data_IF_993988877063
#
_entry.id   IF_993988877063
#
_cell.length_a   1.000
_cell.length_b   1.000
_cell.length_c   1.000
_cell.angle_alpha   90.00
_cell.angle_beta   90.00
_cell.angle_gamma   90.00
#
_symmetry.space_group_name_H-M   'P 1'
#
loop_
_entity.id
_entity.type
_entity.pdbx_description
1 polymer ?
#
# COMPACT_ATOMS: atom_id res chain seq x y z
N UNK A 1 9.11 3.05 16.51
CA UNK A 1 9.45 2.92 14.84
C UNK A 1 9.16 4.45 14.60
N UNK A 2 10.25 5.21 13.34
CA UNK A 2 9.30 6.44 12.67
C UNK A 2 9.04 5.56 11.32
N UNK A 3 7.52 5.79 10.97
CA UNK A 3 7.36 5.01 9.69
C UNK A 3 7.73 5.58 8.22
N UNK A 4 7.59 6.46 8.45
CA UNK A 4 8.36 7.38 7.52
C UNK A 4 9.93 8.06 7.19
N UNK A 5 10.69 7.11 8.27
CA UNK A 5 12.06 7.17 7.47
C UNK A 5 12.14 5.79 6.80
N UNK A 6 13.07 6.24 5.85
CA UNK A 6 13.77 5.33 4.48
C UNK A 6 14.37 3.86 4.84
N UNK A 7 15.38 4.18 5.94
CA UNK A 7 16.43 3.41 6.70
C UNK A 7 15.31 2.42 7.18
N UNK A 8 14.59 2.83 8.55
CA UNK A 8 13.39 2.03 9.32
C UNK A 8 12.57 0.97 8.26
N UNK A 9 12.15 1.53 6.89
CA UNK A 9 11.18 0.87 6.43
C UNK A 9 12.02 0.02 5.45
N UNK A 10 13.19 0.53 5.36
CA UNK A 10 14.16 -1.19 4.10
C UNK A 10 14.71 -1.98 5.22
N UNK A 11 14.55 -1.94 6.62
CA UNK A 11 14.70 -2.65 7.47
C UNK A 11 13.61 -3.49 8.01
N UNK A 12 12.89 -3.07 8.44
CA UNK A 12 11.41 -3.41 8.11
C UNK A 12 10.94 -4.81 7.26
N UNK A 13 11.02 -4.34 5.81
CA UNK A 13 10.85 -5.13 4.51
C UNK A 13 11.90 -6.16 4.06
N UNK A 14 12.90 -6.20 5.65
CA UNK A 14 14.74 -6.84 4.85
C UNK A 14 14.09 -8.14 4.90
N UNK A 15 13.42 -8.60 5.72
CA UNK A 15 12.38 -10.21 5.45
C UNK A 15 11.23 -10.23 5.19
N UNK A 16 10.89 -11.41 4.92
CA UNK A 16 9.39 -11.26 4.82
C UNK A 16 8.59 -11.66 5.80
N UNK A 17 9.23 -11.89 7.10
CA UNK A 17 8.48 -12.10 8.21
C UNK A 17 7.41 -11.49 8.68
N UNK A 18 7.77 -9.84 8.87
CA UNK A 18 6.62 -9.35 9.27
C UNK A 18 5.76 -8.78 8.50
N UNK A 19 6.31 -9.02 7.16
CA UNK A 19 4.55 -8.88 6.14
C UNK A 19 3.69 -10.19 6.44
N UNK A 20 4.60 -11.24 6.77
CA UNK A 20 3.81 -12.30 6.48
C UNK A 20 2.66 -12.60 8.03
N UNK A 21 3.40 -12.11 8.71
CA UNK A 21 2.66 -12.08 10.33
C UNK A 21 1.59 -11.00 10.07
N UNK A 22 1.51 -9.87 9.47
CA UNK A 22 0.80 -9.26 9.22
C UNK A 22 -0.71 -9.44 8.09
N UNK A 23 0.21 -10.69 7.16
CA UNK A 23 -1.02 -10.89 5.99
C UNK A 23 -2.10 -12.17 6.43
N UNK A 24 -0.92 -13.24 7.67
CA UNK A 24 -2.15 -14.11 8.21
C UNK A 24 -3.10 -13.62 8.96
N UNK A 25 -3.28 -12.32 9.55
CA UNK A 25 -4.19 -12.10 10.74
C UNK A 25 -5.36 -11.83 9.43
N UNK A 26 -5.13 -11.57 8.09
CA UNK A 26 -6.63 -11.21 7.48
C UNK A 26 -7.18 -12.88 6.43
N UNK A 27 -6.63 -13.66 7.02
CA UNK A 27 -6.98 -15.14 6.30
C UNK A 27 -8.52 -15.04 6.46
N UNK A 28 -8.51 -14.85 7.36
CA UNK A 28 -10.36 -14.94 8.56
C UNK A 28 -11.24 -13.55 8.12
N UNK A 29 -10.83 -12.73 7.43
CA UNK A 29 -11.36 -11.80 7.91
C UNK A 29 -12.54 -11.19 6.90
N UNK A 30 -13.36 -10.77 7.51
CA UNK A 30 -15.05 -10.36 7.06
C UNK A 30 -14.63 -9.21 6.15
N UNK A 31 -16.04 -8.94 5.08
CA UNK A 31 -15.90 -7.67 4.15
C UNK A 31 -15.45 -8.06 3.06
N UNK A 32 -15.29 -7.37 1.87
CA UNK A 32 -14.35 -6.64 0.93
C UNK A 32 -13.11 -7.16 0.79
N UNK A 33 -12.36 -7.84 0.28
CA UNK A 33 -11.45 -7.89 -0.02
C UNK A 33 -10.18 -6.29 -0.44
N UNK A 34 -9.56 -5.56 0.29
CA UNK A 34 -8.87 -4.20 -0.20
C UNK A 34 -7.86 -4.31 -1.55
N UNK A 35 -7.23 -5.69 -1.37
CA UNK A 35 -6.59 -6.28 -3.12
C UNK A 35 -7.32 -6.23 -4.05
N UNK A 36 -8.48 -6.92 -3.73
CA UNK A 36 -9.33 -7.24 -5.11
C UNK A 36 -10.00 -5.75 -5.30
N UNK A 37 -10.28 -5.18 -4.45
CA UNK A 37 -11.27 -3.26 -4.87
C UNK A 37 -9.86 -2.90 -5.48
N UNK A 38 -8.65 -3.18 -5.45
CA UNK A 38 -7.66 -2.16 -6.15
C UNK A 38 -7.53 -3.00 -7.18
N UNK A 39 -7.75 -4.23 -7.29
CA UNK A 39 -7.32 -4.14 -8.60
C UNK A 39 -8.30 -4.51 -9.71
N UNK A 40 -9.87 -4.81 -9.26
CA UNK A 40 -11.05 -3.76 -9.72
C UNK A 40 -10.63 -2.83 -10.51
N UNK A 41 -10.26 -1.81 -9.91
CA UNK A 41 -9.77 -0.58 -10.14
C UNK A 41 -8.92 -0.26 -10.97
N UNK A 42 -8.12 -1.44 -11.75
CA UNK A 42 -7.28 -0.92 -12.69
C UNK A 42 -7.73 -1.63 -13.74
N UNK A 43 -8.88 -2.41 -13.51
CA UNK A 43 -9.06 -3.57 -14.73
C UNK A 43 -9.97 -2.33 -15.47
N UNK A 44 -10.83 -1.19 -14.36
CA UNK A 44 -12.22 -0.47 -15.35
C UNK A 44 -10.70 0.37 -16.70
N UNK A 45 -9.73 0.64 -16.55
CA UNK A 45 -9.09 1.45 -17.50
C UNK A 45 -8.61 0.88 -18.55
N UNK A 46 -8.54 -0.85 -18.46
CA UNK A 46 -7.88 -1.77 -19.27
C UNK A 46 -6.50 -1.48 -19.91
N UNK A 47 -5.40 -0.58 -19.04
CA UNK A 47 -4.16 -0.44 -19.36
C UNK A 47 -2.92 -1.33 -19.64
N UNK A 48 -2.90 -0.41 -20.99
CA UNK A 48 -1.32 -1.43 -21.38
C UNK A 48 0.20 -1.27 -20.62
N UNK A 49 -0.26 -0.42 -20.21
CA UNK A 49 1.43 -0.31 -19.04
C UNK A 49 0.87 0.18 -17.89
N UNK A 50 1.66 -0.35 -16.74
CA UNK A 50 1.28 -0.27 -15.26
C UNK A 50 2.53 -0.17 -14.64
N UNK A 51 2.32 0.83 -13.50
CA UNK A 51 3.58 1.22 -12.90
C UNK A 51 3.29 0.73 -11.22
N UNK A 52 3.77 -0.62 -10.75
CA UNK A 52 3.40 -0.54 -9.22
C UNK A 52 4.64 -0.26 -8.23
N UNK A 53 4.09 0.84 -7.52
CA UNK A 53 5.38 1.84 -6.47
C UNK A 53 5.39 1.09 -5.09
N UNK A 54 6.15 0.28 -4.84
CA UNK A 54 6.18 -0.19 -3.43
C UNK A 54 5.48 -1.54 -2.95
N UNK A 55 5.32 -2.42 -5.00
CA UNK A 55 4.67 -3.18 -4.38
C UNK A 55 5.21 -4.82 -3.83
N UNK A 56 6.18 -4.46 -2.79
CA UNK A 56 6.25 -5.64 -2.14
C UNK A 56 7.06 -7.06 -2.88
N UNK A 57 6.75 -8.11 -2.37
CA UNK A 57 7.27 -9.22 -3.09
C UNK A 57 6.60 -9.25 -4.57
N UNK A 58 6.02 -8.19 -4.92
CA UNK A 58 5.21 -8.71 -6.43
C UNK A 58 3.88 -9.09 -6.79
N UNK A 59 3.16 -9.45 -5.59
CA UNK A 59 1.89 -10.83 -5.46
C UNK A 59 1.32 -9.54 -6.83
N UNK A 60 0.63 -8.26 -7.08
CA UNK A 60 -0.28 -7.54 -7.01
C UNK A 60 -0.04 -7.77 -8.77
N UNK A 61 1.51 -6.94 -8.59
CA UNK A 61 2.06 -6.47 -10.35
C UNK A 61 1.88 -7.97 -10.96
N UNK A 62 2.66 -9.16 -10.46
CA UNK A 62 2.25 -10.18 -11.22
C UNK A 62 0.52 -10.63 -11.14
N UNK A 63 -0.40 -10.83 -10.43
CA UNK A 63 -1.67 -10.58 -10.76
C UNK A 63 -2.06 -9.81 -12.11
N UNK A 64 -1.93 -8.85 -12.11
CA UNK A 64 -2.26 -7.81 -13.05
C UNK A 64 -1.32 -8.02 -14.74
N UNK A 65 -0.35 -8.13 -14.66
CA UNK A 65 0.74 -8.92 -15.74
C UNK A 65 -0.04 -10.07 -16.01
N UNK A 66 -0.33 -10.93 -15.28
CA UNK A 66 -1.11 -12.77 -16.02
C UNK A 66 -2.76 -12.10 -16.53
N UNK A 67 -3.35 -11.57 -15.57
CA UNK A 67 -4.29 -11.57 -15.45
C UNK A 67 -4.96 -10.33 -17.03
N UNK A 68 -4.31 -9.06 -16.55
CA UNK A 68 -4.82 -8.40 -17.56
C UNK A 68 -4.23 -8.77 -19.27
N UNK A 69 -2.95 -9.31 -19.24
CA UNK A 69 -1.78 -9.22 -20.08
C UNK A 69 -1.51 -7.96 -20.87
N UNK A 70 -0.95 -7.13 -19.85
CA UNK A 70 -0.29 -5.60 -19.51
C UNK A 70 1.24 -5.97 -19.11
N UNK A 71 2.38 -5.03 -19.67
CA UNK A 71 3.18 -4.64 -19.18
C UNK A 71 3.21 -4.12 -17.72
N UNK A 72 3.46 -4.64 -16.92
CA UNK A 72 3.64 -4.02 -15.81
C UNK A 72 5.06 -3.98 -15.04
N UNK A 73 5.88 -2.97 -14.62
CA UNK A 73 6.93 -2.98 -13.71
C UNK A 73 6.78 -2.58 -12.68
N UNK A 74 7.57 -2.92 -12.15
CA UNK A 74 7.20 -2.29 -10.08
C UNK A 74 8.59 -1.60 -9.58
N UNK A 75 8.17 -0.72 -8.90
CA UNK A 75 9.73 -0.12 -7.95
C UNK A 75 9.17 0.07 -6.34
N UNK A 76 10.47 -1.13 -5.88
CA UNK A 76 10.64 -0.86 -4.39
C UNK A 76 11.72 -0.54 -3.62
N UNK A 77 11.27 0.26 -2.56
CA UNK A 77 12.86 0.54 -1.68
C UNK A 77 13.32 -0.39 -1.49
N UNK A 78 13.18 -1.36 -1.33
CA UNK A 78 13.89 -2.80 -0.57
C UNK A 78 14.56 -3.92 -1.79
N UNK A 79 15.56 -3.98 -1.36
CA UNK A 79 16.27 -4.91 -2.08
C UNK A 79 15.81 -6.39 -2.46
N UNK A 80 15.34 -6.65 -1.24
CA UNK A 80 14.83 -8.19 -1.03
C UNK A 80 13.15 -8.41 -1.52
N UNK A 81 12.53 -7.14 -1.45
CA UNK A 81 11.25 -7.50 -2.04
C UNK A 81 11.69 -7.34 -3.88
N UNK A 82 12.10 -6.56 -3.83
CA UNK A 82 12.53 -6.33 -5.98
C UNK A 82 12.95 -7.85 -6.06
N UNK A 83 13.90 -8.65 -5.47
CA UNK A 83 14.18 -10.29 -5.46
C UNK A 83 13.37 -11.14 -5.61
N UNK A 84 12.03 -11.03 -4.71
CA UNK A 84 10.69 -11.83 -4.68
C UNK A 84 9.93 -11.79 -5.98
N UNK A 85 10.26 -10.29 -5.78
CA UNK A 85 9.43 -9.95 -6.98
C UNK A 85 9.74 -10.56 -8.86
N UNK A 86 11.21 -10.42 -8.68
CA UNK A 86 11.38 -10.86 -9.96
C UNK A 86 11.89 -12.60 -10.29
N UNK A 87 11.40 -13.58 -8.66
CA UNK A 87 11.31 -14.33 -8.62
C UNK A 87 9.38 -14.76 -9.12
N UNK A 88 9.12 -14.18 -9.38
CA UNK A 88 7.19 -13.96 -9.65
C UNK A 88 7.69 -13.64 -10.99
N UNK A 89 8.40 -13.16 -11.55
CA UNK A 89 8.59 -13.20 -13.08
C UNK A 89 7.50 -11.69 -13.21
N UNK A 90 8.44 -10.50 -12.28
CA UNK A 90 7.77 -8.87 -12.68
C UNK A 90 9.18 -8.32 -12.81
N UNK A 91 9.04 -7.45 -13.51
CA UNK A 91 9.97 -6.59 -13.93
C UNK A 91 10.25 -5.40 -12.80
N UNK A 92 10.88 -5.92 -11.89
CA UNK A 92 10.58 -5.34 -10.64
C UNK A 92 12.20 -4.53 -10.66
N UNK A 93 12.31 -3.41 -10.10
CA UNK A 93 13.75 -2.76 -9.65
C UNK A 93 13.79 -1.97 -8.43
N UNK A 94 15.14 -1.60 -7.77
CA UNK A 94 15.06 -1.15 -6.60
C UNK A 94 15.02 0.92 -6.95
N UNK A 95 14.00 1.17 -6.42
CA UNK A 95 14.03 2.87 -6.31
C UNK A 95 13.32 2.95 -5.00
N UNK A 96 13.08 4.44 -5.57
CA UNK A 96 12.54 5.97 -4.21
C UNK A 96 11.28 6.03 -5.02
N UNK A 97 10.02 5.92 -4.61
CA UNK A 97 8.60 6.78 -4.82
C UNK A 97 8.84 8.30 -5.21
N UNK A 98 9.39 8.55 -4.56
CA UNK A 98 9.87 10.14 -4.67
C UNK A 98 10.99 10.72 -5.79
N UNK A 99 11.58 9.64 -6.52
CA UNK A 99 12.25 9.33 -7.64
C UNK A 99 12.09 8.66 -8.43
N UNK A 100 10.80 8.64 -9.25
CA UNK A 100 10.98 7.95 -10.15
C UNK A 100 12.17 7.49 -11.76
N UNK A 101 12.61 6.45 -11.41
CA UNK A 101 13.95 6.69 -12.88
C UNK A 101 12.72 6.48 -14.44
N UNK A 102 11.45 6.83 -14.33
CA UNK A 102 10.97 7.03 -15.52
C UNK A 102 10.55 8.30 -16.36
N UNK A 103 10.47 8.66 -17.04
CA UNK A 103 9.94 9.99 -18.14
C UNK A 103 8.70 10.07 -17.93
N UNK A 104 8.53 11.02 -17.79
CA UNK A 104 6.67 11.86 -18.05
C UNK A 104 5.74 11.11 -19.02
N UNK A 105 4.65 11.16 -18.18
CA UNK A 105 3.75 10.35 -19.27
C UNK A 105 3.77 8.48 -19.41
N UNK A 106 4.79 8.42 -18.93
CA UNK A 106 5.24 6.62 -19.82
C UNK A 106 4.00 5.61 -18.85
N UNK A 107 3.50 5.63 -18.01
CA UNK A 107 2.17 5.18 -17.54
C UNK A 107 0.97 4.84 -17.84
N UNK A 108 -0.17 4.46 -18.21
CA UNK A 108 -1.58 4.71 -18.39
C UNK A 108 -2.17 4.42 -17.01
N UNK A 109 -1.47 3.57 -16.14
CA UNK A 109 -1.77 3.27 -14.52
C UNK A 109 -1.06 3.04 -13.57
N UNK A 110 -0.84 3.88 -12.45
CA UNK A 110 0.35 3.76 -11.17
C UNK A 110 -0.59 3.19 -9.97
N UNK A 111 -0.07 2.14 -9.25
CA UNK A 111 -0.51 1.48 -8.24
C UNK A 111 0.31 1.54 -6.87
N UNK A 112 -0.08 2.40 -5.76
CA UNK A 112 0.84 2.62 -4.97
C UNK A 112 -0.05 2.16 -3.23
N UNK A 113 0.08 0.63 -3.41
CA UNK A 113 -0.84 -0.07 -2.28
C UNK A 113 -0.25 0.25 -0.69
N UNK A 114 -0.35 0.53 -0.12
CA UNK A 114 -0.18 0.26 1.76
C UNK A 114 1.51 1.05 1.61
N UNK A 115 1.88 2.14 0.50
CA UNK A 115 3.19 2.34 0.81
C UNK A 115 3.33 4.02 0.75
N UNK A 116 2.13 4.90 0.43
CA UNK A 116 2.66 6.04 0.42
C UNK A 116 2.74 6.62 1.79
N UNK A 117 2.33 5.97 2.87
CA UNK A 117 2.28 6.38 4.23
C UNK A 117 3.56 6.33 5.21
N UNK A 118 4.31 5.61 4.12
CA UNK A 118 5.97 5.32 4.36
C UNK A 118 7.05 6.59 3.69
N UNK A 119 6.63 7.06 2.94
CA UNK A 119 7.01 8.66 2.44
C UNK A 119 7.53 9.67 3.66
N UNK A 120 8.35 9.81 3.49
CA UNK A 120 8.98 11.22 4.24
C UNK A 120 8.59 12.44 4.00
N UNK A 121 7.75 12.97 2.23
CA UNK A 121 7.70 13.71 1.86
C UNK A 121 6.41 13.19 0.88
N UNK A 122 5.46 13.21 1.55
CA UNK A 122 4.11 12.36 0.09
C UNK A 122 3.59 13.36 -0.80
N UNK A 123 3.92 14.99 -0.52
CA UNK A 123 3.35 15.71 -1.73
C UNK A 123 4.87 15.41 -2.77
N UNK A 124 5.83 15.35 -2.58
CA UNK A 124 6.86 14.88 -3.58
C UNK A 124 6.70 13.52 -4.05
N UNK A 125 6.32 12.57 -3.08
CA UNK A 125 5.91 11.06 -3.52
C UNK A 125 4.42 11.21 -4.41
N UNK A 126 3.43 11.91 -4.28
CA UNK A 126 2.19 12.21 -5.15
C UNK A 126 2.70 12.95 -6.87
N UNK A 127 3.72 13.88 -6.65
CA UNK A 127 3.99 14.62 -7.87
C UNK A 127 4.76 14.27 -8.80
N UNK A 128 5.63 13.20 -8.65
CA UNK A 128 6.12 11.83 -9.00
C UNK A 128 5.36 10.98 -9.53
N UNK A 129 4.20 10.63 -8.79
CA UNK A 129 3.44 9.37 -9.33
C UNK A 129 2.31 10.06 -10.36
N UNK A 130 1.93 11.26 -10.17
CA UNK A 130 1.83 12.12 -11.48
C UNK A 130 2.06 12.84 -12.60
N UNK A 131 3.72 12.87 -12.47
CA UNK A 131 4.50 12.92 -13.80
C UNK A 131 4.70 11.88 -14.58
N UNK A 132 4.36 10.62 -13.94
CA UNK A 132 4.61 9.58 -15.00
C UNK A 132 3.93 8.61 -14.65
N UNK A 133 2.41 9.33 -14.87
CA UNK A 133 1.20 9.13 -15.27
C UNK A 133 1.16 9.99 -16.75
N UNK A 134 0.58 9.52 -17.75
CA UNK A 134 0.04 9.95 -18.83
C UNK A 134 -1.48 11.23 -18.70
N UNK A 135 -1.63 12.08 -19.23
CA UNK A 135 -2.64 12.95 -19.05
C UNK A 135 -3.81 11.78 -18.95
N UNK A 136 -4.93 12.24 -18.18
CA UNK A 136 -5.63 10.92 -18.24
C UNK A 136 -5.66 9.83 -17.10
N UNK A 137 -4.22 9.62 -17.31
CA UNK A 137 -3.88 8.20 -16.35
C UNK A 137 -4.76 7.93 -15.34
N UNK A 138 -4.76 6.88 -14.69
CA UNK A 138 -4.94 6.20 -13.47
C UNK A 138 -4.36 6.54 -12.03
N UNK A 139 -4.48 6.55 -10.98
CA UNK A 139 -3.49 6.59 -9.76
C UNK A 139 -4.65 5.52 -8.56
N UNK A 140 -4.03 4.09 -8.80
CA UNK A 140 -4.88 3.19 -7.87
C UNK A 140 -3.91 2.97 -6.41
N UNK A 141 -4.49 3.51 -5.36
CA UNK A 141 -3.65 3.79 -4.01
C UNK A 141 -4.44 3.11 -3.05
N UNK A 142 -3.93 2.08 -1.83
CA UNK A 142 -4.74 1.60 -0.81
C UNK A 142 -4.42 2.27 0.63
N UNK A 143 -5.09 2.37 1.54
CA UNK A 143 -4.50 2.77 2.82
C UNK A 143 -5.48 2.17 4.06
N UNK A 144 -5.24 3.19 5.01
CA UNK A 144 -5.87 2.31 6.25
C UNK A 144 -6.31 3.83 6.91
N UNK A 145 -7.42 3.35 7.68
CA UNK A 145 -7.91 4.34 8.69
C UNK A 145 -7.14 4.57 9.13
N UNK A 146 -7.08 5.71 10.31
CA UNK A 146 -6.48 5.98 12.29
C UNK A 146 -6.72 5.03 12.64
N UNK A 147 -8.05 4.49 12.72
CA UNK A 147 -8.39 3.64 13.31
C UNK A 147 -8.65 1.68 13.27
N UNK A 148 -7.64 1.69 12.00
CA UNK A 148 -7.60 0.68 11.49
C UNK A 148 -7.00 -0.63 12.74
N UNK A 149 -7.57 -2.11 13.31
CA UNK A 149 -6.59 -2.85 13.89
C UNK A 149 -6.84 -2.20 15.68
N UNK A 150 -7.33 -1.15 15.74
CA UNK A 150 -7.38 -0.63 16.85
C UNK A 150 -7.03 -0.86 17.94
N UNK A 151 -8.18 -2.06 18.44
CA UNK A 151 -8.04 -2.92 19.19
C UNK A 151 -7.00 -4.29 19.72
N UNK A 152 -6.48 -4.82 18.76
CA UNK A 152 -5.43 -5.33 18.32
C UNK A 152 -4.11 -4.38 19.25
N UNK A 153 -3.80 -3.21 18.24
CA UNK A 153 -3.22 -2.37 18.41
C UNK A 153 -2.59 -2.14 19.74
N UNK A 154 -4.17 -1.73 20.64
CA UNK A 154 -4.00 -1.55 21.89
C UNK A 154 -3.16 -2.03 23.06
N UNK A 155 -3.43 -3.63 22.66
CA UNK A 155 -2.26 -5.04 23.26
C UNK A 155 -1.41 -4.78 23.23
N UNK A 156 -0.80 -4.01 21.93
CA UNK A 156 1.01 -3.76 21.96
C UNK A 156 1.46 -2.04 22.15
N UNK A 157 0.27 -1.79 22.92
CA UNK A 157 0.70 -0.61 23.70
C UNK A 157 0.43 1.35 22.85
N UNK A 158 0.32 0.79 21.36
CA UNK A 158 0.28 1.24 20.47
C UNK A 158 -1.22 2.04 19.83
N UNK A 159 -1.65 3.22 20.62
CA UNK A 159 -2.88 3.00 20.47
C UNK A 159 -3.04 3.95 19.27
N UNK A 160 -2.16 5.09 18.91
CA UNK A 160 -2.16 5.90 18.18
C UNK A 160 -1.21 5.65 16.37
N UNK A 161 -1.85 5.74 16.14
CA UNK A 161 -1.10 5.49 14.23
C UNK A 161 -0.99 7.07 13.61
N UNK A 162 0.54 7.56 13.81
CA UNK A 162 0.14 8.56 13.17
C UNK A 162 0.34 8.50 12.09
N UNK A 163 -0.20 8.37 10.72
CA UNK A 163 0.22 8.41 9.91
C UNK A 163 0.28 9.20 8.36
N UNK A 164 1.15 10.26 7.77
CA UNK A 164 1.48 11.08 6.76
C UNK A 164 0.05 10.86 5.90
N UNK A 165 -0.19 9.62 5.48
CA UNK A 165 -1.36 9.37 4.86
C UNK A 165 -1.82 8.47 4.79
N UNK A 166 -3.30 8.62 5.40
CA UNK A 166 -4.92 7.49 5.77
C UNK A 166 -6.04 8.16 5.05
N UNK A 167 -6.90 7.24 5.47
CA UNK A 167 -8.38 7.26 4.69
C UNK A 167 -8.51 8.60 5.19
N UNK A 168 -8.34 9.39 6.33
CA UNK A 168 -9.12 10.75 6.69
C UNK A 168 -8.22 11.99 5.96
N UNK A 169 -7.28 11.61 5.63
CA UNK A 169 -6.39 13.04 4.68
C UNK A 169 -5.81 12.62 3.12
N UNK A 170 -6.15 11.12 2.65
CA UNK A 170 -5.71 11.01 1.70
C UNK A 170 -7.06 11.53 0.52
N UNK A 171 -7.70 11.63 0.49
CA UNK A 171 -8.64 12.51 -0.48
C UNK A 171 -7.99 14.14 -0.98
N UNK A 172 -7.95 14.69 0.05
CA UNK A 172 -7.32 16.22 -0.10
C UNK A 172 -5.81 16.13 -0.32
N UNK A 173 -4.59 15.23 -0.22
CA UNK A 173 -3.74 15.32 -0.48
C UNK A 173 -3.38 15.18 -1.86
N UNK A 174 -3.92 13.47 -2.05
CA UNK A 174 -4.06 13.19 -3.76
C UNK A 174 -4.50 14.76 -3.97
N UNK A 175 -5.78 15.25 -3.94
CA UNK A 175 -6.77 16.05 -5.30
C UNK A 175 -5.79 17.64 -5.21
N UNK A 176 -4.49 17.46 -4.45
CA UNK A 176 -3.59 18.68 -4.90
C UNK A 176 -2.88 18.28 -6.40
N UNK A 177 -2.58 17.06 -6.42
CA UNK A 177 -2.11 16.63 -7.74
C UNK A 177 -2.85 16.14 -8.61
N UNK A 178 -4.63 15.97 -8.62
CA UNK A 178 -4.78 15.04 -9.30
C UNK A 178 -6.49 15.56 -9.51
N UNK A 179 -7.05 15.64 -10.69
CA UNK A 179 -8.34 16.27 -10.99
C UNK A 179 -9.59 15.53 -10.18
N UNK A 180 -9.48 14.45 -10.16
CA UNK A 180 -10.48 13.50 -9.72
C UNK A 180 -10.44 12.45 -8.47
N UNK A 181 -11.23 12.58 -7.68
CA UNK A 181 -10.78 11.38 -6.48
C UNK A 181 -12.30 10.85 -6.04
N UNK A 182 -12.08 9.54 -5.85
CA UNK A 182 -12.86 8.33 -5.76
C UNK A 182 -12.63 7.55 -4.43
N UNK A 183 -13.37 7.54 -3.77
CA UNK A 183 -12.95 6.46 -2.80
C UNK A 183 -13.94 5.46 -2.36
N UNK A 184 -13.07 4.58 -2.29
CA UNK A 184 -13.89 2.90 -2.13
C UNK A 184 -13.25 2.31 -0.83
N UNK A 185 -14.34 2.04 0.35
CA UNK A 185 -14.10 1.65 1.52
C UNK A 185 -14.28 0.28 1.37
N UNK A 186 -13.37 -0.81 2.47
CA UNK A 186 -13.37 -2.11 2.48
C UNK A 186 -13.09 -2.12 3.39
N UNK A 187 -14.55 -1.93 5.11
CA UNK A 187 -14.28 -2.22 5.87
C UNK A 187 -14.90 -3.32 6.21
N UNK A 188 -14.60 -4.16 7.54
CA UNK A 188 -14.74 -4.99 8.07
C UNK A 188 -14.30 -5.70 9.31
N UNK A 189 -14.19 -7.22 10.09
CA UNK A 189 -13.72 -7.42 11.13
C UNK A 189 -12.69 -8.60 10.92
N UNK A 190 -11.78 -8.44 11.51
CA UNK A 190 -10.85 -9.64 12.01
C UNK A 190 -11.15 -10.49 13.33
N UNK A 191 -11.54 -11.91 13.37
CA UNK A 191 -11.16 -12.33 14.90
C UNK A 191 -10.18 -13.08 15.13
N UNK A 192 -9.78 -12.60 16.17
CA UNK A 192 -7.83 -13.47 16.48
C UNK A 192 -8.10 -14.32 17.40
N UNK A 193 -7.76 -15.85 17.69
CA UNK A 193 -8.40 -16.64 18.20
C UNK A 193 -7.41 -17.47 18.48
N UNK A 194 -6.28 -16.62 18.33
CA UNK A 194 -4.42 -17.18 18.83
C UNK A 194 -4.00 -16.67 18.97
N UNK A 195 -3.06 -16.74 20.10
CA UNK A 195 -1.99 -16.09 20.50
C UNK A 195 -0.54 -15.68 19.67
N UNK A 196 0.02 -16.47 18.78
CA UNK A 196 0.88 -16.91 17.57
C UNK A 196 0.72 -15.32 16.94
N UNK A 197 -0.43 -15.03 16.12
CA UNK A 197 -1.08 -14.09 15.68
C UNK A 197 -0.76 -12.88 16.65
N UNK A 198 -1.17 -13.01 17.43
CA UNK A 198 -1.52 -11.34 18.35
C UNK A 198 0.38 -11.28 18.44
N UNK A 199 1.02 -12.28 19.04
CA UNK A 199 2.77 -11.74 18.95
C UNK A 199 3.18 -11.53 18.03
N UNK A 200 3.23 -12.42 16.54
CA UNK A 200 3.77 -12.35 15.72
C UNK A 200 3.22 -10.45 14.96
N UNK A 201 1.87 -9.98 15.08
CA UNK A 201 1.57 -8.91 14.67
C UNK A 201 2.03 -7.94 15.83
N UNK A 202 2.66 -7.88 17.01
CA UNK A 202 2.79 -7.17 17.82
C UNK A 202 4.25 -6.83 17.71
N UNK A 203 5.05 -7.62 17.31
CA UNK A 203 6.70 -8.09 16.90
C UNK A 203 6.80 -7.19 15.95
N UNK A 204 6.14 -7.45 14.63
CA UNK A 204 5.87 -6.99 13.59
C UNK A 204 5.77 -5.13 13.62
N UNK A 205 5.09 -4.41 14.96
CA UNK A 205 5.26 -2.79 14.80
C UNK A 205 6.70 -2.01 15.32
N UNK A 206 7.31 -2.88 15.11
CA UNK A 206 8.62 -2.14 15.25
C UNK A 206 10.01 -3.53 15.07
N UNK A 207 10.39 -3.50 14.08
CA UNK A 207 11.55 -4.73 13.64
C UNK A 207 12.77 -4.45 14.57
N UNK A 208 13.34 -3.42 14.94
CA UNK A 208 14.35 -2.84 15.56
C UNK A 208 14.19 -3.41 17.26
N UNK A 209 13.17 -3.03 17.53
CA UNK A 209 12.78 -3.74 19.19
C UNK A 209 11.55 -4.16 18.98
N UNK A 210 11.57 -5.20 18.70
CA UNK A 210 9.93 -6.68 18.84
C UNK A 210 9.63 -6.35 20.42
N UNK A 211 8.03 -5.62 20.41
CA UNK A 211 7.71 -5.79 22.00
C UNK A 211 6.80 -7.07 22.51
N UNK A 212 6.68 -7.39 23.73
CA UNK A 212 5.74 -8.61 23.72
C UNK A 212 4.76 -8.09 24.30
N UNK A 213 3.68 -8.82 24.00
CA UNK A 213 1.95 -7.64 24.11
C UNK A 213 2.00 -7.68 25.54
N UNK A 214 1.11 -6.75 26.16
CA UNK A 214 0.69 -6.62 27.11
C UNK A 214 -0.67 -7.91 27.88
N UNK A 215 -0.93 -7.66 29.10
CA UNK A 215 -2.06 -8.91 29.17
C UNK A 215 -3.21 -8.88 28.44
N UNK A 216 -3.97 -9.77 27.64
CA UNK A 216 -4.80 -9.48 26.50
C UNK A 216 -5.88 -10.86 26.79
N UNK A 217 -6.96 -10.83 26.62
CA UNK A 217 -7.91 -11.67 26.75
C UNK A 217 -8.39 -12.87 24.84
N UNK A 218 -8.29 -13.34 24.81
CA UNK A 218 -8.74 -13.94 23.61
C UNK A 218 -10.03 -14.15 23.32
N UNK A 219 -10.97 -14.33 22.54
CA UNK A 219 -10.87 -13.62 21.16
C UNK A 219 -10.55 -12.18 20.83
N UNK A 220 -9.99 -11.75 20.11
CA UNK A 220 -9.52 -10.38 20.05
C UNK A 220 -10.84 -9.96 18.66
N UNK A 221 -11.39 -9.39 18.49
CA UNK A 221 -11.82 -8.41 17.59
C UNK A 221 -11.85 -7.51 17.28
N UNK A 222 -11.20 -7.54 16.34
CA UNK A 222 -10.50 -5.89 15.61
C UNK A 222 -11.12 -5.19 14.87
N UNK A 223 -11.33 -4.19 14.31
CA UNK A 223 -12.05 -3.55 12.76
C UNK A 223 -10.88 -3.78 11.73
N UNK A 224 -11.17 -3.86 10.40
CA UNK A 224 -10.76 -3.82 9.11
C UNK A 224 -11.06 -2.56 8.82
N UNK A 225 -10.37 -1.50 8.82
CA UNK A 225 -10.82 -0.36 7.50
C UNK A 225 -9.50 -0.33 6.74
N UNK A 226 -9.80 -0.31 5.47
CA UNK A 226 -8.84 0.01 4.83
C UNK A 226 -9.93 0.96 3.77
N UNK A 227 -8.78 1.33 2.66
CA UNK A 227 -9.79 2.78 1.30
C UNK A 227 -8.68 2.40 0.46
N UNK A 228 -9.86 2.59 -0.59
CA UNK A 228 -8.63 2.42 -2.30
C UNK A 228 -9.04 3.86 -2.15
N UNK A 229 -8.13 4.98 -3.04
CA UNK A 229 -8.48 6.06 -3.57
C UNK A 229 -8.02 5.63 -5.12
N UNK A 230 -9.07 5.78 -6.04
CA UNK A 230 -8.71 6.10 -7.33
C UNK A 230 -8.81 7.74 -7.65
N UNK A 231 -8.04 7.45 -8.54
CA UNK A 231 -7.97 9.45 -9.08
C UNK A 231 -7.00 9.14 -10.17
N UNK A 232 -7.59 10.48 -11.06
CA UNK A 232 -7.39 10.86 -12.54
C UNK A 232 -6.44 11.71 -12.71
N UNK A 233 -5.33 11.87 -13.28
CA UNK A 233 -3.99 13.30 -13.71
C UNK A 233 -5.79 13.82 -14.78
N UNK A 234 -5.22 15.05 -14.77
CA UNK A 234 -5.70 16.16 -15.66
C UNK A 234 -5.13 15.61 -16.79
N UNK A 235 -6.22 15.65 -17.92
CA UNK A 235 -6.17 15.75 -19.59
C UNK A 235 -5.52 17.01 -20.05
N UNK A 236 -5.03 16.33 -21.05
CA UNK A 236 -4.28 18.01 -21.79
C UNK A 236 -5.66 18.69 -22.68
N UNK A 237 -5.55 19.62 -21.99
CA UNK A 237 -6.37 20.68 -22.35
C UNK A 237 -5.75 21.24 -23.79
N UNK A 238 -6.90 20.57 -24.56
CA UNK A 238 -6.57 20.83 -26.05
C UNK A 238 -6.51 22.70 -26.53
N UNK A 239 -5.80 23.33 -26.33
CA UNK A 239 -6.02 24.53 -26.88
C UNK A 239 -6.53 24.60 -27.91
N UNK A 240 -7.64 25.17 -28.45
CA UNK A 240 -7.77 25.86 -29.59
C UNK A 240 -7.52 26.53 -30.39
#
# INVERSE_FOLDING_TARGET
>A
MKIDDPQAVARQYATEDNLEARRSLYENADGPDPRALAFDAVTEVTPARVLEVGGGPGELAARIATELGCEVVMVDISPRMVELARERGVDARVGDAQSLPFGDGTFQCVVAAWVLFHLPDIDAGLAELARVLRPGGRLVTVTNAEHHMAELRAVAGAAKWGHTFSRENGAELIGRHFERVERRDADGWVIIDDHELVRGFVASLDADEPQDPGPYDLPIRTRRASSIFVATKAGRQVSD
#
